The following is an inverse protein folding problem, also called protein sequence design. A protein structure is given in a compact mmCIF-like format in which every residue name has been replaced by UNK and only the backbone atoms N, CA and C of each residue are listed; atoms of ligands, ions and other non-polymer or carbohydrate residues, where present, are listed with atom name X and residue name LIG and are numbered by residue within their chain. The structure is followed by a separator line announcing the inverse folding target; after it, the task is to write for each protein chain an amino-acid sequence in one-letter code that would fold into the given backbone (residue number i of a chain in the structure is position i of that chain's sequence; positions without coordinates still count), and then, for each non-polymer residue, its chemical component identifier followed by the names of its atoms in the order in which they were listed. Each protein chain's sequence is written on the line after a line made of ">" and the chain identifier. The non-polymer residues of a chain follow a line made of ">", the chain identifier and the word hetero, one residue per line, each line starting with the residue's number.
data_IF_066543767226
#
_entry.id   IF_066543767226
#
_cell.length_a   1.000
_cell.length_b   1.000
_cell.length_c   1.000
_cell.angle_alpha   90.00
_cell.angle_beta   90.00
_cell.angle_gamma   90.00
#
_symmetry.space_group_name_H-M   'P 1'
#
loop_
_entity.id
_entity.type
_entity.pdbx_description
1 polymer ?
#
# COMPACT_ATOMS: atom_id res chain seq x y z
N UNK A 1 26.17 10.82 -8.06
CA UNK A 1 25.77 12.61 -7.84
C UNK A 1 24.60 11.97 -6.75
N UNK A 2 24.38 12.97 -5.54
CA UNK A 2 23.28 12.03 -4.38
C UNK A 2 22.21 13.32 -4.90
N UNK A 3 21.03 12.30 -4.84
CA UNK A 3 19.78 12.93 -5.19
C UNK A 3 19.67 13.27 -3.94
N UNK A 4 19.28 14.66 -3.42
CA UNK A 4 19.20 15.40 -2.39
C UNK A 4 17.26 15.10 -2.69
N UNK A 5 16.62 14.36 -1.50
CA UNK A 5 15.27 14.20 -0.92
C UNK A 5 14.86 15.57 -0.85
N UNK A 6 14.11 16.36 -1.61
CA UNK A 6 13.82 17.84 -1.08
C UNK A 6 12.91 17.89 0.22
N UNK A 7 13.78 18.04 1.21
CA UNK A 7 13.50 19.13 2.47
C UNK A 7 12.44 20.19 1.76
N UNK A 8 11.04 20.22 1.75
CA UNK A 8 9.73 21.34 1.18
C UNK A 8 9.45 22.24 2.63
N UNK A 9 10.20 23.04 2.74
CA UNK A 9 9.67 23.95 3.38
C UNK A 9 7.74 24.31 3.64
N UNK A 10 6.88 23.76 5.00
CA UNK A 10 5.43 24.12 5.07
C UNK A 10 5.16 25.69 4.79
N UNK A 11 4.97 26.43 3.55
CA UNK A 11 4.39 27.45 3.37
C UNK A 11 3.51 27.09 1.97
N UNK A 12 2.46 27.13 1.39
CA UNK A 12 1.12 27.36 0.88
C UNK A 12 1.99 27.08 -0.69
N UNK A 13 1.83 25.91 -0.72
CA UNK A 13 1.63 25.53 -2.24
C UNK A 13 1.44 24.22 -1.85
N UNK A 14 0.58 23.38 -2.34
CA UNK A 14 -0.03 22.11 -3.26
C UNK A 14 1.19 21.12 -4.42
N UNK A 15 2.55 21.69 -3.35
CA UNK A 15 3.59 20.52 -4.15
C UNK A 15 3.01 19.17 -4.53
N UNK A 16 2.31 18.64 -5.70
CA UNK A 16 2.55 17.57 -6.09
C UNK A 16 3.79 16.57 -5.56
N UNK A 17 4.16 16.19 -4.77
CA UNK A 17 5.00 15.20 -4.17
C UNK A 17 5.12 13.79 -5.35
N UNK A 18 6.21 13.83 -5.86
CA UNK A 18 6.45 12.71 -6.73
C UNK A 18 6.30 11.41 -5.90
N UNK A 19 5.99 10.22 -6.37
CA UNK A 19 6.15 9.71 -5.44
C UNK A 19 7.50 8.90 -5.42
N UNK A 20 8.36 8.27 -4.46
CA UNK A 20 9.01 7.51 -4.79
C UNK A 20 9.37 6.50 -5.75
N UNK A 21 10.01 6.56 -6.74
CA UNK A 21 10.18 5.23 -7.51
C UNK A 21 11.37 4.16 -7.77
N UNK A 22 11.13 2.87 -7.94
CA UNK A 22 12.59 2.23 -8.09
C UNK A 22 13.12 2.49 -9.21
N UNK A 23 14.80 2.31 -9.12
CA UNK A 23 15.09 1.86 -8.23
C UNK A 23 15.80 2.64 -7.15
N UNK A 24 14.78 3.72 -6.25
CA UNK A 24 15.50 4.43 -5.46
C UNK A 24 15.76 3.39 -3.59
N UNK A 25 16.80 3.71 -3.52
CA UNK A 25 17.17 2.94 -2.31
C UNK A 25 16.35 3.36 -0.75
N UNK A 26 15.64 4.62 -1.38
CA UNK A 26 14.81 4.54 0.24
C UNK A 26 13.56 3.56 0.53
N UNK A 27 13.24 2.93 -0.86
CA UNK A 27 12.04 2.15 -1.12
C UNK A 27 12.60 0.55 -0.62
N UNK A 28 14.07 0.76 0.43
CA UNK A 28 14.26 -0.54 0.82
C UNK A 28 14.64 -0.48 2.03
N UNK A 29 13.88 0.40 3.09
CA UNK A 29 13.77 1.08 4.44
C UNK A 29 12.95 0.28 4.99
N UNK A 30 13.74 -0.36 6.17
CA UNK A 30 12.27 -1.15 7.21
C UNK A 30 11.84 0.36 7.77
N UNK A 31 10.62 0.18 7.94
CA UNK A 31 9.73 1.24 8.29
C UNK A 31 9.67 1.16 10.22
N UNK A 32 9.77 2.15 10.89
CA UNK A 32 10.14 2.84 11.78
C UNK A 32 8.64 2.93 12.94
N UNK A 33 8.20 2.53 13.94
CA UNK A 33 6.91 2.43 14.55
C UNK A 33 6.50 4.11 14.33
N UNK A 34 5.35 4.16 14.82
CA UNK A 34 4.88 5.84 14.60
C UNK A 34 4.30 5.95 16.22
N UNK A 35 5.16 6.60 16.88
CA UNK A 35 4.94 7.30 18.22
C UNK A 35 3.29 7.68 18.48
N UNK A 36 2.60 7.49 20.00
CA UNK A 36 1.29 8.47 20.06
C UNK A 36 1.80 9.21 21.00
N UNK A 37 0.82 10.17 21.06
CA UNK A 37 -0.34 10.50 19.69
C UNK A 37 0.45 11.60 18.69
N UNK A 38 -0.85 11.39 17.76
CA UNK A 38 0.08 11.56 16.16
C UNK A 38 0.26 13.23 16.64
N UNK A 39 1.75 13.39 16.26
CA UNK A 39 1.50 15.00 15.63
C UNK A 39 1.00 15.60 14.80
N UNK A 40 1.24 16.95 14.53
CA UNK A 40 0.29 17.83 13.19
C UNK A 40 1.12 16.82 12.09
N UNK A 41 2.35 16.41 11.77
CA UNK A 41 3.39 16.71 10.76
C UNK A 41 2.46 14.78 10.38
N UNK A 42 2.64 14.23 11.43
CA UNK A 42 2.26 12.40 10.92
C UNK A 42 0.51 12.81 10.28
N UNK A 43 -0.59 13.72 10.98
CA UNK A 43 -1.89 13.84 10.73
C UNK A 43 -1.68 14.35 8.80
N UNK A 44 -0.92 15.26 9.43
CA UNK A 44 -0.71 15.78 7.12
C UNK A 44 -0.23 14.99 6.78
N UNK A 45 0.32 14.07 6.79
CA UNK A 45 1.72 12.78 5.93
C UNK A 45 0.09 11.68 5.37
N UNK A 46 -0.57 11.21 6.49
CA UNK A 46 -1.69 10.57 6.17
C UNK A 46 -2.96 11.39 5.47
N UNK A 47 -2.88 12.00 5.09
CA UNK A 47 -3.77 13.47 4.64
C UNK A 47 -3.09 13.18 3.16
N UNK A 48 -1.95 13.68 3.04
CA UNK A 48 -1.47 13.19 1.85
C UNK A 48 -1.31 11.92 0.77
N UNK A 49 -0.72 10.65 1.60
CA UNK A 49 -1.02 9.48 1.25
C UNK A 49 -2.18 9.02 0.94
N UNK A 50 -3.13 9.35 1.10
CA UNK A 50 -4.54 9.27 0.91
C UNK A 50 -4.81 9.81 -0.85
N UNK A 51 -4.47 10.89 -0.84
CA UNK A 51 -4.72 11.79 -1.94
C UNK A 51 -3.75 11.53 -2.74
N UNK A 52 -2.05 11.06 -2.84
CA UNK A 52 -1.40 10.34 -3.19
C UNK A 52 -1.93 9.39 -4.37
N UNK A 53 -2.54 8.42 -3.34
CA UNK A 53 -2.79 7.19 -3.47
C UNK A 53 -3.97 6.95 -4.66
N UNK A 54 -4.93 7.78 -4.36
CA UNK A 54 -5.68 8.44 -5.33
C UNK A 54 -5.68 9.23 -6.58
N UNK A 55 -4.74 10.10 -6.71
CA UNK A 55 -4.20 10.62 -7.21
C UNK A 55 -3.57 9.55 -8.63
N UNK A 56 -2.29 8.87 -8.20
CA UNK A 56 -1.96 7.72 -9.07
C UNK A 56 -2.69 6.49 -9.59
N UNK A 57 -4.18 6.29 -8.78
CA UNK A 57 -5.10 5.16 -9.46
C UNK A 57 -4.56 4.08 -8.55
N UNK A 58 -4.29 4.05 -7.22
CA UNK A 58 -3.66 3.61 -6.60
C UNK A 58 -5.15 2.67 -5.45
N UNK A 59 -5.07 1.69 -5.07
CA UNK A 59 -6.01 0.99 -3.68
C UNK A 59 -5.44 0.91 -2.53
N UNK A 60 -3.55 1.32 -2.50
CA UNK A 60 -3.16 1.31 -0.98
C UNK A 60 -1.48 2.08 -1.69
N UNK A 61 -1.21 2.36 -0.43
CA UNK A 61 0.15 3.26 -0.59
C UNK A 61 0.56 3.27 0.72
N UNK A 62 2.06 2.82 1.09
CA UNK A 62 2.89 2.75 2.23
C UNK A 62 3.79 4.45 2.49
N UNK A 63 4.26 4.67 3.82
CA UNK A 63 4.79 5.68 3.86
C UNK A 63 6.39 6.22 3.23
N UNK A 64 6.69 5.09 2.84
CA UNK A 64 8.05 4.76 2.16
C UNK A 64 8.10 5.27 0.76
N UNK A 65 6.49 4.95 0.52
CA UNK A 65 6.64 5.19 -1.49
C UNK A 65 6.31 6.74 -1.33
N UNK A 66 6.00 7.88 -0.20
CA UNK A 66 5.85 8.88 -0.22
C UNK A 66 7.07 9.85 0.35
N UNK A 67 8.05 9.07 0.96
CA UNK A 67 9.57 9.55 1.19
C UNK A 67 9.63 9.36 2.86
N UNK A 68 8.90 9.24 3.40
CA UNK A 68 8.68 8.35 4.96
C UNK A 68 8.97 7.52 5.61
N UNK A 69 9.80 7.48 6.16
CA UNK A 69 10.39 5.94 7.30
C UNK A 69 9.59 5.81 8.28
N UNK A 70 8.63 5.48 8.31
CA UNK A 70 7.25 5.35 9.21
C UNK A 70 6.51 4.21 8.79
N UNK A 71 5.73 3.20 9.85
CA UNK A 71 5.33 2.11 9.98
C UNK A 71 3.47 2.57 9.46
N UNK A 72 3.29 2.79 8.21
CA UNK A 72 2.06 2.85 8.08
C UNK A 72 1.16 3.10 6.80
N UNK A 73 0.46 2.51 6.02
CA UNK A 73 -0.19 2.69 4.95
C UNK A 73 -1.62 2.75 5.01
N UNK A 74 -1.49 3.58 3.92
CA UNK A 74 -3.53 3.88 3.62
C UNK A 74 -3.84 2.65 2.18
N UNK A 75 -5.11 2.48 2.62
CA UNK A 75 -5.73 1.57 1.42
C UNK A 75 -7.20 1.79 1.45
N UNK A 76 -7.60 1.65 0.09
CA UNK A 76 -9.24 1.78 -0.33
C UNK A 76 -9.13 0.81 -1.15
N UNK A 77 -9.90 -0.50 -0.98
CA UNK A 77 -10.54 -1.46 -2.23
C UNK A 77 -12.18 -1.41 -2.47
N UNK A 78 -12.58 -0.04 -2.03
CA UNK A 78 -14.15 -0.01 -2.80
C UNK A 78 -14.32 0.68 -3.86
N UNK A 79 -12.91 0.56 -4.88
CA UNK A 79 -13.51 1.23 -6.19
C UNK A 79 -13.71 2.33 -6.24
N UNK A 80 -12.39 3.31 -5.19
CA UNK A 80 -12.64 4.52 -5.09
C UNK A 80 -14.06 5.61 -4.68
N UNK A 81 -14.75 4.30 -3.99
CA UNK A 81 -15.92 5.12 -3.03
C UNK A 81 -15.80 6.36 -2.01
N UNK A 82 -14.65 6.28 -1.87
CA UNK A 82 -13.80 7.42 -0.78
C UNK A 82 -13.86 7.16 0.51
N UNK A 83 -13.80 5.92 1.01
CA UNK A 83 -13.46 5.09 2.15
C UNK A 83 -11.88 4.80 2.48
N UNK A 84 -11.37 4.98 2.24
CA UNK A 84 -10.01 4.98 3.11
C UNK A 84 -9.82 4.95 4.31
N UNK A 85 -8.67 3.69 4.77
CA UNK A 85 -8.63 3.08 5.65
C UNK A 85 -6.98 3.49 6.24
N UNK A 86 -6.58 3.92 7.76
CA UNK A 86 -5.39 3.94 8.03
C UNK A 86 -4.87 3.05 8.68
N UNK A 87 -3.61 2.59 8.58
CA UNK A 87 -2.72 1.32 9.35
C UNK A 87 -1.96 1.99 9.81
N UNK A 88 -1.68 1.90 11.06
CA UNK A 88 -0.79 2.73 11.87
C UNK A 88 -0.18 1.46 12.90
N UNK A 89 1.08 1.19 12.95
CA UNK A 89 2.33 0.17 13.22
C UNK A 89 1.00 -1.44 12.93
N UNK A 90 0.78 -1.72 11.98
CA UNK A 90 0.67 -3.04 11.74
C UNK A 90 1.08 -4.31 11.78
N UNK A 91 0.56 -5.35 12.39
CA UNK A 91 1.09 -6.34 12.36
C UNK A 91 0.23 -7.56 11.76
N UNK A 92 0.75 -8.45 11.25
CA UNK A 92 -0.33 -9.92 10.85
C UNK A 92 0.01 -10.76 11.95
N UNK A 93 -1.30 -11.44 12.36
CA UNK A 93 -1.26 -12.15 13.86
C UNK A 93 -1.43 -13.65 13.33
N UNK A 94 -2.44 -13.43 12.09
CA UNK A 94 -2.62 -14.91 11.21
C UNK A 94 -2.74 -14.95 9.92
N UNK A 95 -2.38 -15.80 9.37
CA UNK A 95 -2.55 -15.91 8.25
C UNK A 95 -3.60 -17.70 7.97
N UNK A 96 -4.19 -17.63 6.62
CA UNK A 96 -4.93 -18.60 6.26
C UNK A 96 -3.82 -19.80 5.50
N UNK A 97 -3.95 -21.18 5.62
CA UNK A 97 -3.25 -21.71 4.98
C UNK A 97 -3.36 -21.69 3.30
N UNK A 98 -4.69 -21.46 2.87
CA UNK A 98 -5.01 -21.50 1.85
C UNK A 98 -4.11 -19.76 1.03
N UNK A 99 -3.37 -20.27 0.18
CA UNK A 99 -2.85 -18.74 -0.79
C UNK A 99 -3.60 -18.71 -1.95
N UNK A 100 -3.02 -17.60 -3.13
CA UNK A 100 -3.19 -17.61 -4.09
C UNK A 100 -2.78 -16.57 -4.72
N UNK A 101 -2.03 -17.22 -5.98
CA UNK A 101 -0.93 -16.87 -7.04
C UNK A 101 -1.62 -15.76 -7.82
N UNK A 102 -1.29 -14.86 -7.90
CA UNK A 102 -1.51 -13.30 -8.66
C UNK A 102 -0.41 -11.94 -9.17
N UNK A 103 -0.44 -11.63 -10.19
CA UNK A 103 0.46 -10.42 -10.77
C UNK A 103 -0.09 -9.35 -10.16
N UNK A 104 1.13 -8.65 -9.53
CA UNK A 104 0.99 -7.47 -8.60
C UNK A 104 1.40 -6.04 -9.60
N UNK A 105 1.30 -4.86 -9.43
CA UNK A 105 1.87 -3.88 -10.07
C UNK A 105 2.01 -3.33 -8.72
N UNK A 106 2.82 -2.10 -9.02
CA UNK A 106 3.26 -1.15 -7.95
C UNK A 106 3.43 0.25 -8.19
N UNK A 107 2.72 0.78 -7.72
CA UNK A 107 2.96 2.82 -7.84
C UNK A 107 4.47 3.16 -7.62
N UNK A 108 5.16 2.18 -7.26
CA UNK A 108 7.02 3.03 -7.08
C UNK A 108 7.33 2.04 -8.36
N UNK A 109 7.07 0.56 -8.79
CA UNK A 109 7.79 0.21 -9.69
C UNK A 109 7.00 0.12 -10.87
N UNK A 110 6.55 1.73 -11.79
CA UNK A 110 5.48 1.73 -12.80
C UNK A 110 5.83 0.51 -14.17
N UNK A 111 5.10 -0.02 -14.77
CA UNK A 111 5.49 -0.75 -16.04
C UNK A 111 5.97 -2.32 -15.20
N UNK A 112 6.43 -2.37 -14.34
CA UNK A 112 6.43 -3.72 -13.82
C UNK A 112 5.38 -4.71 -12.49
N UNK A 113 5.64 -5.76 -13.08
CA UNK A 113 4.61 -6.32 -12.00
C UNK A 113 5.92 -7.64 -11.48
N UNK A 114 5.10 -8.32 -10.52
CA UNK A 114 5.68 -9.55 -10.02
C UNK A 114 4.52 -10.70 -9.60
N UNK A 115 4.72 -12.03 -10.25
CA UNK A 115 4.10 -12.85 -9.41
C UNK A 115 3.92 -13.07 -8.00
N UNK A 116 2.84 -12.66 -7.42
CA UNK A 116 2.84 -12.92 -5.74
C UNK A 116 2.26 -14.08 -4.89
N UNK A 117 2.86 -14.77 -4.47
CA UNK A 117 2.02 -15.94 -3.50
C UNK A 117 1.51 -15.07 -2.77
N UNK A 118 -0.06 -15.29 -2.29
CA UNK A 118 -0.16 -14.09 -0.53
C UNK A 118 -1.48 -15.23 -0.20
N UNK A 119 -1.83 -15.09 0.74
CA UNK A 119 -2.59 -15.35 1.48
C UNK A 119 -3.89 -15.06 1.55
N UNK A 120 -5.20 -15.93 1.34
CA UNK A 120 -6.25 -15.46 0.82
C UNK A 120 -7.01 -14.65 2.17
N UNK A 121 -6.62 -14.79 3.65
CA UNK A 121 -6.96 -14.27 4.58
C UNK A 121 -6.04 -13.71 5.85
N UNK A 122 -5.84 -12.84 5.96
CA UNK A 122 -5.19 -12.66 7.12
C UNK A 122 -5.81 -11.95 8.36
N UNK A 123 -5.26 -11.84 9.49
CA UNK A 123 -5.92 -11.13 10.79
C UNK A 123 -5.25 -10.10 11.08
N UNK A 124 -5.26 -8.78 11.10
CA UNK A 124 -4.11 -7.46 11.47
C UNK A 124 -4.24 -6.95 12.70
N UNK A 125 -3.10 -7.01 13.28
CA UNK A 125 -3.45 -5.77 14.40
C UNK A 125 -3.02 -4.77 13.88
N UNK A 126 -3.59 -3.88 14.38
CA UNK A 126 -2.95 -1.85 13.78
C UNK A 126 -3.67 -1.42 15.03
N UNK A 127 -3.04 0.33 14.78
CA UNK A 127 -3.98 1.56 15.09
C UNK A 127 -4.12 2.35 14.50
N UNK A 128 -5.70 2.97 14.50
CA UNK A 128 -5.75 4.04 13.78
C UNK A 128 -5.43 5.84 14.09
N UNK A 129 -6.33 6.16 13.29
CA UNK A 129 -5.64 7.19 13.61
C UNK A 129 -5.99 8.32 15.32
N UNK A 130 -6.85 7.71 15.56
CA UNK A 130 -7.07 7.99 17.02
C UNK A 130 -6.26 7.24 18.40
N UNK A 131 -4.94 6.46 17.52
CA UNK A 131 -4.84 5.05 18.77
C UNK A 131 -5.17 4.18 19.14
N UNK A 132 -6.46 4.07 18.73
CA UNK A 132 -7.15 2.96 19.31
C UNK A 132 -6.64 1.54 18.73
N UNK A 133 -6.57 0.69 19.29
CA UNK A 133 -6.03 -0.69 18.70
C UNK A 133 -7.57 -1.49 18.33
N UNK A 134 -7.04 -1.78 17.10
CA UNK A 134 -8.17 -2.95 15.97
C UNK A 134 -7.13 -4.68 15.69
N UNK A 135 -7.73 -5.63 16.41
CA UNK A 135 -7.77 -6.46 15.24
C UNK A 135 -9.19 -6.71 14.23
N UNK A 136 -8.39 -7.10 12.96
CA UNK A 136 -9.02 -7.34 12.21
C UNK A 136 -9.31 -8.33 11.29
N UNK A 137 -10.01 -8.98 10.68
CA UNK A 137 -10.04 -10.14 9.81
C UNK A 137 -10.23 -9.93 8.57
N UNK A 138 -9.45 -9.32 7.24
CA UNK A 138 -9.66 -9.25 6.10
C UNK A 138 -8.76 -10.41 4.81
N UNK A 139 -10.03 -10.50 3.79
CA UNK A 139 -10.44 -11.67 2.68
C UNK A 139 -9.92 -11.37 1.14
N UNK A 140 -9.50 -11.77 0.81
CA UNK A 140 -9.05 -11.66 -0.65
C UNK A 140 -8.35 -10.57 -1.52
N UNK A 141 -9.24 -9.42 -1.88
CA UNK A 141 -8.22 -8.18 -2.40
C UNK A 141 -7.80 -7.15 -1.25
N UNK A 142 -8.45 -7.17 0.04
CA UNK A 142 -8.13 -6.41 0.80
C UNK A 142 -7.06 -6.98 1.31
N UNK A 143 -7.01 -8.88 2.01
CA UNK A 143 -6.07 -9.40 2.67
C UNK A 143 -4.40 -9.11 1.67
N UNK A 144 -4.78 -9.39 0.20
CA UNK A 144 -3.38 -9.28 -0.71
C UNK A 144 -2.82 -7.65 -1.01
N UNK A 145 -3.54 -6.55 -0.59
CA UNK A 145 -3.40 -5.29 -0.80
C UNK A 145 -2.56 -4.84 0.68
N UNK A 146 -3.22 -5.48 1.57
CA UNK A 146 -2.40 -5.10 2.98
C UNK A 146 -0.93 -5.92 2.92
N UNK A 147 -1.37 -6.85 2.73
CA UNK A 147 0.16 -7.75 2.50
C UNK A 147 1.25 -6.98 1.67
N UNK A 148 0.81 -6.44 0.20
CA UNK A 148 1.94 -5.62 -0.24
C UNK A 148 1.90 -4.56 0.55
N UNK A 149 1.08 -3.68 0.97
CA UNK A 149 1.82 -2.51 1.90
C UNK A 149 2.20 -2.82 3.01
N UNK A 150 2.41 -4.03 3.37
CA UNK A 150 3.09 -4.71 4.45
C UNK A 150 4.66 -4.97 3.92
N UNK A 151 4.47 -5.39 3.07
CA UNK A 151 5.73 -5.51 2.27
C UNK A 151 6.64 -4.42 2.00
N UNK A 152 5.71 -3.41 1.54
CA UNK A 152 6.96 -1.74 1.63
C UNK A 152 7.34 -1.65 2.91
N UNK A 153 6.71 -1.84 3.99
CA UNK A 153 6.87 -2.00 5.45
C UNK A 153 8.40 -2.42 5.84
N UNK A 154 8.30 -2.96 5.13
CA UNK A 154 9.83 -4.49 5.43
C UNK A 154 10.76 -4.26 4.27
N UNK A 155 10.76 -3.07 3.52
CA UNK A 155 11.74 -2.83 2.33
C UNK A 155 11.69 -3.62 1.01
N UNK A 156 10.40 -4.57 1.17
CA UNK A 156 10.09 -5.10 -0.29
C UNK A 156 9.62 -4.71 -1.41
N UNK A 157 9.08 -4.93 -2.60
CA UNK A 157 8.55 -4.74 -3.49
C UNK A 157 7.95 -6.21 -4.30
N UNK A 158 6.74 -6.30 -5.28
CA UNK A 158 6.46 -7.14 -5.31
C UNK A 158 7.09 -7.61 -6.68
N UNK A 159 7.89 -7.22 -7.03
CA UNK A 159 8.74 -7.47 -8.24
C UNK A 159 10.26 -7.70 -7.67
N UNK A 160 10.37 -7.93 -6.69
CA UNK A 160 11.32 -8.80 -5.91
C UNK A 160 11.45 -10.48 -5.73
N UNK A 161 9.52 -11.35 -5.72
CA UNK A 161 9.10 -12.09 -5.90
C UNK A 161 9.26 -13.04 -6.83
N UNK A 162 9.27 -12.26 -8.09
CA UNK A 162 9.79 -12.76 -9.24
C UNK A 162 10.18 -11.92 -10.76
N UNK A 163 11.18 -12.11 -11.27
CA UNK A 163 12.08 -11.24 -12.10
C UNK A 163 11.01 -11.74 -13.89
N UNK A 164 9.56 -10.88 -13.44
CA UNK A 164 9.19 -10.77 -14.62
C UNK A 164 9.39 -9.38 -15.09
N UNK A 165 9.48 -9.27 -16.61
CA UNK A 165 9.13 -7.81 -17.45
C UNK A 165 7.68 -7.53 -17.85
N UNK A 166 6.91 -6.69 -17.43
CA UNK A 166 5.51 -6.78 -17.75
C UNK A 166 5.52 -6.56 -19.38
N UNK A 167 5.09 -7.38 -20.59
CA UNK A 167 4.76 -6.61 -21.81
C UNK A 167 3.45 -6.33 -21.73
N UNK A 168 3.15 -4.83 -22.00
CA UNK A 168 1.41 -4.36 -22.03
C UNK A 168 0.94 -5.09 -22.98
N UNK A 169 0.87 -5.68 -23.75
CA UNK A 169 0.41 -6.67 -25.13
C UNK A 169 -0.27 -7.73 -24.53
N UNK A 170 -0.52 -7.89 -23.28
CA UNK A 170 -0.83 -9.30 -22.88
C UNK A 170 -2.19 -9.22 -21.91
N UNK A 171 -1.88 -8.20 -21.10
CA UNK A 171 -3.05 -8.00 -20.01
C UNK A 171 -4.07 -6.53 -19.96
N UNK A 172 -5.37 -6.51 -20.82
CA UNK A 172 -5.61 -5.52 -20.25
C UNK A 172 -5.91 -5.70 -19.06
N UNK A 173 -6.10 -4.55 -18.32
CA UNK A 173 -5.93 -3.88 -16.27
C UNK A 173 -7.15 -3.56 -16.67
N UNK A 174 -8.42 -4.33 -17.41
CA UNK A 174 -10.02 -4.60 -17.17
C UNK A 174 -10.00 -6.25 -16.58
N UNK A 175 -9.62 -6.37 -16.95
CA UNK A 175 -9.80 -8.16 -16.64
C UNK A 175 -9.36 -8.59 -14.76
N UNK A 176 -8.60 -7.74 -13.88
CA UNK A 176 -8.19 -7.85 -12.51
C UNK A 176 -9.55 -7.35 -11.68
N UNK A 177 -10.63 -7.11 -12.59
CA UNK A 177 -11.53 -5.40 -11.95
C UNK A 177 -12.83 -6.85 -11.86
N UNK A 178 -12.94 -7.86 -13.09
CA UNK A 178 -14.43 -8.37 -13.28
C UNK A 178 -14.47 -9.75 -12.67
N UNK A 179 -13.29 -10.18 -12.17
CA UNK A 179 -13.47 -11.75 -11.94
C UNK A 179 -14.17 -12.54 -10.63
N UNK A 180 -14.12 -11.11 -9.28
CA UNK A 180 -14.52 -12.02 -8.21
C UNK A 180 -15.48 -11.14 -7.56
N UNK A 181 -16.30 -10.21 -8.26
CA UNK A 181 -17.71 -10.08 -7.72
C UNK A 181 -19.22 -10.57 -8.51
N UNK A 182 -18.71 -11.80 -8.89
CA UNK A 182 -20.64 -12.35 -8.77
C UNK A 182 -20.43 -12.95 -7.55
N UNK A 183 -21.20 -12.00 -6.48
CA UNK A 183 -21.99 -12.56 -5.10
C UNK A 183 -23.12 -13.49 -5.51
N UNK A 184 -22.62 -14.81 -4.78
CA UNK A 184 -24.23 -15.29 -4.39
C UNK A 184 -25.70 -14.23 -3.64
N UNK A 185 -25.86 -13.84 -4.51
CA UNK A 185 -27.32 -13.41 -3.91
C UNK A 185 -28.13 -14.56 -4.73
N UNK A 186 -29.07 -14.40 -3.52
CA UNK A 186 -30.18 -15.93 -3.68
C UNK A 186 -30.17 -17.38 -3.21
N UNK A 187 -30.30 -17.33 -2.12
CA UNK A 187 -31.19 -18.07 -1.29
C UNK A 187 -31.57 -18.21 0.41
#
# INVERSE_FOLDING_TARGET
>A
MRNKVPTGRLGGTLVSRELVKYPDVFLRKVSKDVAFPLDDKTKRLITWMTRAMYQHNGIGVAAVQVGYDVRMFTMDCTRYQGKPQVFINPTIVKNSEETITDFEGCLSAPGKQGEVKRHIRITLNYKDEEGEEHQKTFYNMEARCIQHEMDHLEGKLCIDYEKGEYSRDKHNAQTMVDTDFRTKSDS
#
